data_IF_172960300600
#
_entry.id   IF_172960300600
#
_cell.length_a   1.000
_cell.length_b   1.000
_cell.length_c   1.000
_cell.angle_alpha   90.00
_cell.angle_beta   90.00
_cell.angle_gamma   90.00
#
_symmetry.space_group_name_H-M   'P 1'
#
loop_
_entity.id
_entity.type
_entity.pdbx_description
1 polymer ?
#
# COMPACT_ATOMS: atom_id res chain seq x y z
N UNK A 1 3.68 59.02 -60.48
CA UNK A 1 3.86 58.46 -59.57
C UNK A 1 3.68 56.75 -60.29
N UNK A 2 5.02 56.05 -60.16
CA UNK A 2 4.86 54.62 -60.30
C UNK A 2 3.90 53.88 -58.81
N UNK A 3 2.68 53.29 -59.37
CA UNK A 3 1.64 52.85 -58.14
C UNK A 3 2.32 50.63 -58.41
N UNK A 4 3.22 50.14 -57.19
CA UNK A 4 3.23 49.07 -57.45
C UNK A 4 2.22 48.59 -56.43
N UNK A 5 1.56 47.47 -56.56
CA UNK A 5 0.51 46.13 -56.14
C UNK A 5 1.21 46.01 -55.46
N UNK A 6 1.59 45.65 -54.09
CA UNK A 6 2.01 44.75 -53.39
C UNK A 6 0.90 44.00 -52.77
N UNK A 7 1.14 41.94 -53.34
CA UNK A 7 -0.06 41.10 -52.93
C UNK A 7 0.78 40.60 -51.49
N UNK A 8 0.16 41.33 -50.27
CA UNK A 8 0.52 40.55 -49.15
C UNK A 8 -0.08 39.53 -48.70
N UNK A 9 0.65 37.97 -48.95
CA UNK A 9 -0.16 37.16 -48.56
C UNK A 9 -0.77 37.61 -47.20
N UNK A 10 -1.36 37.46 -46.73
CA UNK A 10 -1.94 37.05 -45.39
C UNK A 10 -1.47 35.81 -45.04
N UNK A 11 -0.79 35.10 -44.06
CA UNK A 11 -0.71 34.35 -43.57
C UNK A 11 -1.81 33.69 -42.56
N UNK A 12 -2.48 32.86 -43.43
CA UNK A 12 -3.60 31.68 -42.65
C UNK A 12 -3.08 31.29 -41.38
N UNK A 13 -3.22 31.90 -40.21
CA UNK A 13 -3.11 31.50 -38.99
C UNK A 13 -3.59 30.34 -39.11
N UNK A 14 -3.21 29.51 -39.41
CA UNK A 14 -4.12 28.11 -39.35
C UNK A 14 -3.65 27.65 -37.64
N UNK A 15 -4.33 28.04 -36.74
CA UNK A 15 -3.92 27.61 -35.60
C UNK A 15 -4.62 26.49 -35.92
N UNK A 16 -3.80 25.32 -35.59
CA UNK A 16 -3.50 23.82 -35.57
C UNK A 16 -4.60 23.78 -34.09
N UNK A 17 -5.66 22.86 -34.12
CA UNK A 17 -6.27 22.78 -33.15
C UNK A 17 -5.41 22.92 -31.99
N UNK A 18 -5.50 23.16 -30.62
CA UNK A 18 -4.87 22.55 -29.57
C UNK A 18 -4.99 21.10 -29.42
N UNK A 19 -4.13 20.49 -29.39
CA UNK A 19 -4.24 19.03 -28.82
C UNK A 19 -4.87 18.87 -27.55
N UNK A 20 -6.29 18.40 -27.37
CA UNK A 20 -6.77 18.88 -26.30
C UNK A 20 -6.55 17.86 -25.54
N UNK A 21 -5.44 17.84 -24.55
CA UNK A 21 -4.60 16.88 -23.64
C UNK A 21 -5.61 16.57 -22.74
N UNK A 22 -5.73 15.55 -22.81
CA UNK A 22 -6.81 14.38 -21.86
C UNK A 22 -5.90 14.13 -20.56
N UNK A 23 -6.61 15.33 -19.45
CA UNK A 23 -6.16 15.17 -18.34
C UNK A 23 -6.78 14.16 -17.31
N UNK A 24 -6.18 13.38 -16.57
CA UNK A 24 -6.91 12.36 -15.62
C UNK A 24 -7.17 12.89 -14.34
N UNK A 25 -8.32 12.80 -13.72
CA UNK A 25 -9.13 12.82 -13.13
C UNK A 25 -8.15 12.44 -11.57
N UNK A 26 -8.93 12.85 -10.45
CA UNK A 26 -8.20 12.37 -9.15
C UNK A 26 -7.57 10.42 -9.06
N UNK A 27 -6.72 9.89 -9.38
CA UNK A 27 -6.61 9.16 -8.84
C UNK A 27 -7.73 8.08 -8.21
N UNK A 28 -8.04 6.61 -8.65
CA UNK A 28 -8.85 5.96 -7.97
C UNK A 28 -8.51 5.33 -6.50
N UNK A 29 -9.74 5.45 -5.50
CA UNK A 29 -9.21 4.73 -3.91
C UNK A 29 -9.48 3.34 -4.32
N UNK A 30 -8.13 2.77 -3.50
CA UNK A 30 -8.08 1.71 -3.07
C UNK A 30 -8.40 1.25 -2.10
N UNK A 31 -8.78 -0.18 -1.73
CA UNK A 31 -9.29 -0.36 -0.11
C UNK A 31 -8.29 -0.44 0.69
N UNK A 32 -8.37 0.02 1.67
CA UNK A 32 -6.92 0.00 3.23
C UNK A 32 -5.71 0.51 2.36
N UNK A 33 -5.92 1.69 1.73
CA UNK A 33 -4.72 2.58 1.25
C UNK A 33 -5.18 4.06 0.82
N UNK A 34 -4.34 4.46 0.36
CA UNK A 34 -4.38 6.31 -0.01
C UNK A 34 -3.63 6.54 -0.78
N UNK A 35 -3.31 7.59 -1.11
CA UNK A 35 -2.29 8.17 -1.92
C UNK A 35 -1.96 9.84 -1.62
N UNK A 36 -0.71 9.72 -2.22
CA UNK A 36 -0.48 11.50 -1.69
C UNK A 36 -0.83 12.49 -2.23
N UNK A 37 -1.38 12.52 -3.50
CA UNK A 37 -2.08 13.24 -4.00
C UNK A 37 -3.24 13.63 -3.17
N UNK A 38 -3.12 14.84 -2.46
CA UNK A 38 -4.20 15.74 -1.82
C UNK A 38 -4.71 16.88 -2.25
N UNK A 39 -6.23 17.00 -2.57
CA UNK A 39 -6.56 18.05 -2.88
C UNK A 39 -6.53 18.42 -4.70
N UNK A 40 -5.76 17.56 -4.90
CA UNK A 40 -5.83 17.67 -6.79
C UNK A 40 -6.52 17.03 -7.52
N UNK A 41 -7.64 17.63 -8.10
CA UNK A 41 -8.50 16.94 -9.18
C UNK A 41 -7.94 16.87 -10.02
N UNK A 42 -6.85 16.91 -10.99
CA UNK A 42 -6.44 17.13 -12.48
C UNK A 42 -5.20 16.98 -12.15
N UNK A 43 -4.73 16.00 -13.87
CA UNK A 43 -3.39 15.80 -13.36
C UNK A 43 -3.21 15.63 -15.21
N UNK A 44 -1.69 15.95 -15.26
CA UNK A 44 -1.62 15.99 -16.95
C UNK A 44 -0.51 14.90 -17.27
N UNK A 45 -0.85 14.48 -18.30
CA UNK A 45 -0.12 12.70 -18.76
C UNK A 45 1.57 13.02 -18.25
N UNK A 46 1.90 12.13 -18.04
CA UNK A 46 3.10 11.74 -17.72
C UNK A 46 3.12 11.82 -15.81
N UNK A 47 2.61 12.45 -15.29
CA UNK A 47 2.45 12.83 -13.90
C UNK A 47 2.02 11.52 -13.13
N UNK A 48 2.97 11.18 -11.67
CA UNK A 48 2.92 9.79 -11.71
C UNK A 48 2.21 10.20 -9.79
N UNK A 49 1.67 9.36 -9.61
CA UNK A 49 1.25 9.60 -8.00
C UNK A 49 1.51 7.84 -7.13
N UNK A 50 2.19 7.98 -5.83
CA UNK A 50 2.60 7.46 -4.97
C UNK A 50 1.09 6.87 -4.33
N UNK A 51 0.81 5.37 -4.36
CA UNK A 51 0.34 4.83 -3.03
C UNK A 51 0.67 4.33 -1.76
N UNK A 52 0.16 3.99 -0.88
CA UNK A 52 0.63 4.26 0.69
C UNK A 52 -0.86 2.79 0.98
N UNK A 53 -0.24 1.75 1.69
CA UNK A 53 -1.42 1.07 2.91
C UNK A 53 -1.66 1.83 4.21
N UNK A 54 -3.03 1.48 4.54
CA UNK A 54 -3.03 2.11 5.80
C UNK A 54 -2.03 0.97 6.53
N UNK A 55 -2.63 1.48 8.01
CA UNK A 55 -1.80 0.30 9.16
C UNK A 55 -2.37 -1.25 8.69
N UNK A 56 -1.37 -1.73 9.39
CA UNK A 56 -1.76 -3.69 9.33
C UNK A 56 -1.81 -3.93 7.96
N UNK A 57 -1.51 -3.41 6.77
CA UNK A 57 -1.46 -3.81 5.21
C UNK A 57 -0.32 -3.11 4.26
N UNK A 58 0.15 -4.16 3.86
CA UNK A 58 1.11 -3.95 2.60
C UNK A 58 0.67 -3.79 1.25
N UNK A 59 1.73 -2.81 0.68
CA UNK A 59 1.08 -2.76 -0.65
C UNK A 59 1.82 -3.49 -1.30
N UNK A 60 1.28 -4.45 -2.37
CA UNK A 60 1.27 -5.42 -3.28
C UNK A 60 1.49 -4.87 -5.09
N UNK A 61 1.96 -5.38 -5.69
CA UNK A 61 2.71 -4.48 -7.03
C UNK A 61 3.22 -3.31 -7.05
N UNK A 62 2.67 -2.68 -8.42
CA UNK A 62 3.66 -0.98 -8.57
C UNK A 62 2.65 -0.13 -7.48
N UNK A 63 4.25 0.31 -6.96
CA UNK A 63 3.43 1.66 -6.08
C UNK A 63 2.95 2.77 -6.36
N UNK A 64 2.98 2.83 -7.78
CA UNK A 64 2.86 4.25 -8.17
C UNK A 64 1.75 3.90 -9.37
N UNK A 65 1.19 4.56 -9.46
CA UNK A 65 0.16 4.35 -11.25
C UNK A 65 0.67 6.12 -11.89
N UNK A 66 0.67 6.14 -13.22
CA UNK A 66 1.12 7.47 -13.95
C UNK A 66 0.03 7.60 -15.03
N UNK A 67 -0.56 8.98 -15.27
CA UNK A 67 -1.87 9.63 -16.28
C UNK A 67 -1.21 9.34 -17.46
N UNK A 68 -1.85 8.26 -18.24
CA UNK A 68 -1.24 8.77 -19.36
C UNK A 68 -1.66 9.68 -20.66
N UNK A 69 -1.43 9.45 -21.85
CA UNK A 69 -1.97 10.34 -22.63
C UNK A 69 -3.46 10.31 -23.17
N UNK A 70 -4.34 9.06 -23.12
CA UNK A 70 -5.41 8.91 -23.11
C UNK A 70 -6.12 9.51 -21.85
N UNK A 71 -5.50 10.31 -21.28
CA UNK A 71 -6.44 10.38 -19.73
C UNK A 71 -7.16 9.65 -18.88
N UNK A 72 -6.07 8.27 -18.97
CA UNK A 72 -6.72 7.47 -17.99
C UNK A 72 -5.52 6.97 -17.09
N UNK A 73 -5.64 6.52 -15.62
CA UNK A 73 -4.75 5.91 -15.20
C UNK A 73 -4.06 4.21 -15.51
N UNK A 74 -2.76 4.34 -15.24
CA UNK A 74 -2.15 3.36 -15.94
C UNK A 74 -2.34 1.96 -14.93
N UNK A 75 -2.48 1.07 -15.65
CA UNK A 75 -3.24 -0.25 -14.47
C UNK A 75 -2.09 -0.88 -14.80
N UNK A 76 -2.04 -2.00 -13.91
CA UNK A 76 -2.71 -2.81 -12.69
C UNK A 76 -2.61 -1.17 -11.43
N UNK A 77 -3.54 -1.08 -10.90
CA UNK A 77 -3.93 -0.49 -9.85
C UNK A 77 -2.50 -1.37 -8.35
N UNK A 78 -2.22 -0.94 -7.46
CA UNK A 78 -1.44 -1.18 -6.46
C UNK A 78 -2.64 -2.39 -5.65
N UNK A 79 -2.62 -2.72 -4.53
CA UNK A 79 -3.38 -3.62 -3.55
C UNK A 79 -2.57 -3.70 -2.09
N UNK A 80 -3.62 -3.22 -1.24
CA UNK A 80 -3.50 -3.48 0.08
C UNK A 80 -3.58 -4.76 0.76
N UNK A 81 -2.87 -5.99 0.97
CA UNK A 81 -2.74 -6.72 1.46
C UNK A 81 -2.59 -6.72 2.92
N UNK A 82 -3.29 -8.02 3.86
CA UNK A 82 -2.90 -7.76 5.26
C UNK A 82 -1.19 -8.18 5.90
N UNK A 83 -0.85 -7.47 6.31
CA UNK A 83 0.51 -7.68 6.69
C UNK A 83 0.55 -9.02 7.69
N UNK A 84 1.15 -9.97 7.43
CA UNK A 84 1.57 -10.88 8.28
C UNK A 84 2.67 -10.86 9.30
N UNK A 85 2.06 -11.65 10.90
CA UNK A 85 3.14 -11.83 11.26
C UNK A 85 3.74 -12.81 10.38
N UNK A 86 5.20 -12.70 11.45
CA UNK A 86 6.45 -14.40 11.12
C UNK A 86 5.58 -15.54 12.08
N UNK A 87 5.77 -16.40 11.51
CA UNK A 87 5.74 -17.37 12.73
C UNK A 87 5.84 -17.44 14.21
N UNK A 88 4.88 -17.75 15.07
CA UNK A 88 5.34 -17.48 16.85
C UNK A 88 6.56 -17.59 17.19
N UNK A 89 7.28 -17.09 17.99
CA UNK A 89 8.41 -17.40 18.20
C UNK A 89 8.09 -18.48 19.40
N UNK A 90 9.73 -19.27 19.29
CA UNK A 90 9.44 -20.48 19.74
C UNK A 90 9.98 -19.97 21.50
N UNK A 91 9.10 -20.43 22.51
CA UNK A 91 9.59 -20.43 24.14
C UNK A 91 9.65 -21.50 24.38
N UNK A 92 11.24 -21.88 24.94
CA UNK A 92 11.51 -23.04 25.81
C UNK A 92 10.16 -23.83 26.50
N UNK A 93 10.42 -25.35 26.69
CA UNK A 93 9.64 -25.62 27.37
C UNK A 93 7.84 -25.53 27.50
N UNK A 94 7.42 -24.65 26.02
CA UNK A 94 6.13 -24.11 26.03
C UNK A 94 5.54 -24.43 24.33
N UNK A 95 4.27 -24.84 24.15
CA UNK A 95 3.57 -24.94 23.36
C UNK A 95 3.40 -23.67 22.69
N UNK A 96 2.25 -23.79 21.81
CA UNK A 96 1.18 -22.60 21.45
C UNK A 96 0.15 -23.02 20.36
N UNK A 97 -1.23 -22.17 20.75
CA UNK A 97 -2.07 -22.77 19.74
C UNK A 97 -2.14 -22.14 18.71
N UNK A 98 -2.50 -23.36 17.37
CA UNK A 98 -2.12 -22.53 16.38
C UNK A 98 -1.61 -23.55 15.03
N UNK A 99 -1.78 -23.87 14.22
CA UNK A 99 -1.51 -24.74 12.80
C UNK A 99 -0.03 -24.26 12.65
N UNK A 100 0.92 -25.17 12.54
CA UNK A 100 2.20 -25.12 11.94
C UNK A 100 2.11 -24.60 10.60
N UNK A 101 2.70 -23.54 10.25
CA UNK A 101 2.86 -22.64 8.98
C UNK A 101 1.62 -21.84 8.27
N UNK A 102 0.24 -21.54 9.17
CA UNK A 102 -0.63 -20.91 9.23
C UNK A 102 -0.24 -19.31 9.07
N UNK A 103 -0.72 -18.71 8.52
CA UNK A 103 -0.62 -17.38 8.35
C UNK A 103 -1.28 -15.86 9.64
N UNK A 104 -0.79 -15.92 10.54
CA UNK A 104 -1.18 -14.90 11.34
C UNK A 104 -0.77 -13.35 10.94
N UNK A 105 -2.25 -12.86 10.40
CA UNK A 105 -2.22 -11.31 10.44
C UNK A 105 -2.64 -10.45 11.70
N UNK A 106 -2.64 -9.24 11.48
CA UNK A 106 -3.28 -8.78 12.54
C UNK A 106 -3.88 -8.55 13.32
N UNK A 107 -4.85 -8.69 14.86
CA UNK A 107 -5.52 -9.28 15.52
C UNK A 107 -6.26 -10.08 15.78
N UNK A 108 -4.84 -11.43 15.16
CA UNK A 108 -4.70 -12.53 15.57
C UNK A 108 -4.15 -12.70 16.86
N UNK A 109 -4.06 -13.85 17.80
CA UNK A 109 -3.74 -13.97 18.82
C UNK A 109 -3.23 -15.68 18.78
N UNK A 110 -1.80 -16.00 19.88
CA UNK A 110 -1.76 -16.85 19.91
C UNK A 110 -1.50 -17.28 21.30
N UNK A 111 -1.93 -18.48 21.99
CA UNK A 111 -1.88 -18.83 23.40
C UNK A 111 -0.77 -19.89 23.68
N UNK A 112 0.00 -19.30 24.98
CA UNK A 112 1.69 -20.47 25.03
C UNK A 112 0.91 -21.23 25.75
N UNK A 113 1.43 -22.54 26.49
CA UNK A 113 1.02 -23.48 27.27
C UNK A 113 2.11 -23.95 27.37
N UNK A 114 2.94 -24.06 28.74
CA UNK A 114 3.52 -24.90 29.16
C UNK A 114 3.80 -26.28 29.08
N UNK A 115 4.96 -27.13 28.98
CA UNK A 115 5.18 -28.31 29.09
C UNK A 115 4.62 -28.87 30.51
N UNK A 116 4.06 -30.27 30.72
CA UNK A 116 4.07 -30.58 32.37
C UNK A 116 5.74 -30.59 32.90
N UNK A 117 5.30 -30.33 34.04
CA UNK A 117 6.36 -29.73 35.13
C UNK A 117 6.69 -29.04 35.04
N UNK A 118 6.44 -27.51 33.98
CA UNK A 118 6.65 -26.10 33.89
C UNK A 118 5.19 -24.93 34.05
N UNK A 119 5.68 -23.94 35.24
CA UNK A 119 5.08 -22.94 35.12
C UNK A 119 5.09 -21.85 34.55
N UNK A 120 4.03 -21.15 34.17
CA UNK A 120 3.77 -20.27 32.64
C UNK A 120 3.96 -18.72 33.51
N UNK A 121 4.66 -18.06 32.97
CA UNK A 121 5.04 -16.78 33.92
C UNK A 121 4.78 -15.56 32.97
N UNK A 122 4.29 -14.37 33.65
CA UNK A 122 3.21 -13.61 32.28
C UNK A 122 1.99 -13.83 31.71
N UNK A 123 2.01 -13.15 30.50
CA UNK A 123 0.40 -13.06 29.84
C UNK A 123 0.43 -14.43 29.09
N UNK A 124 0.12 -15.26 28.92
CA UNK A 124 -0.07 -16.66 28.09
C UNK A 124 -0.56 -16.11 26.63
N UNK A 125 -1.48 -15.13 26.53
CA UNK A 125 -1.11 -14.63 24.98
C UNK A 125 -0.10 -13.72 24.26
N UNK A 126 -0.17 -13.84 22.92
CA UNK A 126 0.18 -12.91 22.54
C UNK A 126 -0.10 -12.52 21.20
N UNK A 127 -0.20 -11.28 20.68
CA UNK A 127 -1.36 -10.64 20.07
C UNK A 127 -0.09 -10.40 18.28
N UNK A 128 -0.45 -10.69 17.41
CA UNK A 128 -0.05 -10.70 16.04
C UNK A 128 -0.95 -8.54 15.83
N UNK A 129 0.64 -7.67 15.93
CA UNK A 129 0.22 -6.45 16.05
C UNK A 129 0.05 -5.98 14.53
N UNK A 130 -0.44 -4.22 14.29
CA UNK A 130 -0.63 -4.26 12.97
C UNK A 130 0.80 -3.45 12.40
N UNK A 131 1.66 -3.63 13.16
CA UNK A 131 3.09 -3.49 12.82
C UNK A 131 3.94 -4.48 12.04
N UNK A 132 3.26 -5.74 12.27
CA UNK A 132 3.57 -7.36 11.27
C UNK A 132 4.25 -7.87 12.55
N UNK A 133 4.25 -7.10 13.88
CA UNK A 133 4.83 -8.08 14.91
C UNK A 133 3.89 -8.70 16.04
N UNK A 134 4.86 -9.72 16.68
CA UNK A 134 4.24 -10.37 17.96
C UNK A 134 4.72 -8.89 18.85
N UNK A 135 2.71 -8.94 19.78
CA UNK A 135 3.40 -8.51 20.96
C UNK A 135 4.17 -8.77 22.08
N UNK A 136 4.94 -7.82 22.43
CA UNK A 136 5.94 -8.27 23.72
C UNK A 136 5.31 -7.72 25.52
N UNK A 137 5.48 -8.29 26.28
CA UNK A 137 6.50 -9.33 26.33
C UNK A 137 6.09 -10.85 26.38
N UNK A 138 7.20 -11.88 25.84
CA UNK A 138 6.46 -13.08 25.58
C UNK A 138 6.41 -14.13 26.76
N UNK A 139 5.13 -14.89 27.16
CA UNK A 139 5.88 -15.99 28.06
C UNK A 139 6.91 -16.80 28.62
N UNK A 140 6.96 -17.11 29.68
CA UNK A 140 8.48 -17.92 29.93
C UNK A 140 7.76 -18.99 30.68
N UNK A 141 8.50 -20.30 30.48
CA UNK A 141 8.14 -21.45 31.43
C UNK A 141 8.94 -21.68 32.35
N UNK A 142 8.89 -22.11 33.69
CA UNK A 142 9.76 -22.03 34.67
C UNK A 142 9.89 -23.36 35.14
N UNK A 143 10.44 -24.45 35.13
CA UNK A 143 10.07 -25.72 35.94
C UNK A 143 10.26 -25.76 37.61
N UNK A 144 9.42 -26.56 38.05
CA UNK A 144 9.32 -26.64 39.27
C UNK A 144 10.68 -27.91 39.98
N UNK A 145 12.01 -27.58 40.64
CA UNK A 145 12.70 -28.38 40.93
C UNK A 145 11.99 -29.30 41.99
#
# INVERSE_FOLDING_TARGET
>A
TVGVCGTSSSPVMTFFPLLAVLQCPSPPKIRNGQHESKDVKTFFPGTSVKYYCDQGYILTGKTTVSCLVSGTWSIPYPRCDVLPCPPPPIIANATYSGEIGANFTSGMSVNYSCQPGFTLLGEPSVQCTASGNWSLPYPRCEGGA
#
